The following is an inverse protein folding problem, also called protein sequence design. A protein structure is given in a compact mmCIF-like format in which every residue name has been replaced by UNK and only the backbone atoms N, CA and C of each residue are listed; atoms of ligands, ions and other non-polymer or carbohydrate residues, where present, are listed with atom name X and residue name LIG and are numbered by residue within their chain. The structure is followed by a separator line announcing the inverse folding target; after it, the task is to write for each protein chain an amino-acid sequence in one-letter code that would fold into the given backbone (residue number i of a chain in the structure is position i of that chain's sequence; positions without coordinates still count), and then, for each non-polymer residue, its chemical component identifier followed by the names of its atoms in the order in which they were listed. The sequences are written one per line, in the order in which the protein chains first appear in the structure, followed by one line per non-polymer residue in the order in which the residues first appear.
data_IF_792319463951
#
_entry.id   IF_792319463951
#
_cell.length_a   1.000
_cell.length_b   1.000
_cell.length_c   1.000
_cell.angle_alpha   90.00
_cell.angle_beta   90.00
_cell.angle_gamma   90.00
#
_symmetry.space_group_name_H-M   'P 1'
#
loop_
_entity.id
_entity.type
_entity.pdbx_description
1 polymer ?
#
# COMPACT_ATOMS: atom_id res chain seq x y z
N UNK A 1 14.39 -14.99 17.72
CA UNK A 1 12.66 -14.50 17.23
C UNK A 1 12.78 -13.85 15.84
N UNK A 2 12.02 -15.03 14.67
CA UNK A 2 11.33 -14.08 14.02
C UNK A 2 10.29 -13.46 13.97
N UNK A 3 10.11 -12.36 14.19
CA UNK A 3 8.43 -11.56 14.53
C UNK A 3 8.18 -10.97 13.06
N UNK A 4 7.04 -11.27 13.01
CA UNK A 4 6.24 -10.94 11.56
C UNK A 4 5.07 -10.45 12.02
N UNK A 5 4.26 -9.75 11.30
CA UNK A 5 3.01 -8.63 11.58
C UNK A 5 2.18 -10.16 11.98
N UNK A 6 1.79 -11.13 11.41
CA UNK A 6 1.42 -12.30 11.45
C UNK A 6 1.29 -13.45 12.44
N UNK A 7 2.77 -13.60 12.59
CA UNK A 7 3.22 -14.39 13.88
C UNK A 7 4.52 -14.03 14.18
N UNK A 8 4.66 -14.64 15.35
CA UNK A 8 5.92 -15.27 16.17
C UNK A 8 6.52 -15.98 15.85
N UNK A 9 7.66 -16.84 15.43
CA UNK A 9 8.73 -18.09 15.48
C UNK A 9 10.02 -17.39 16.13
N UNK A 10 9.61 -18.04 17.47
CA UNK A 10 10.87 -18.13 18.61
C UNK A 10 11.85 -19.35 18.29
N UNK A 11 13.08 -19.09 18.25
CA UNK A 11 13.95 -20.01 18.50
C UNK A 11 14.14 -20.68 20.30
N UNK A 12 14.65 -21.32 20.35
CA UNK A 12 15.07 -21.44 21.82
C UNK A 12 15.67 -20.30 22.68
N UNK A 13 15.73 -19.85 23.40
CA UNK A 13 16.37 -19.12 24.55
C UNK A 13 17.60 -19.26 24.82
N UNK A 14 18.26 -18.27 24.66
CA UNK A 14 20.33 -18.72 24.80
C UNK A 14 20.44 -17.72 25.51
N UNK A 15 21.32 -17.43 26.69
CA UNK A 15 22.60 -16.39 27.38
C UNK A 15 22.99 -15.58 26.50
N UNK A 16 23.26 -15.07 26.20
CA UNK A 16 24.37 -13.95 25.44
C UNK A 16 25.35 -14.13 25.83
N UNK A 17 25.62 -13.84 27.05
CA UNK A 17 27.12 -13.62 27.96
C UNK A 17 27.79 -15.22 27.88
N UNK A 18 26.86 -16.03 27.67
CA UNK A 18 27.39 -17.67 27.96
C UNK A 18 28.00 -17.60 26.78
N UNK A 19 27.24 -17.56 25.64
CA UNK A 19 27.14 -17.79 24.33
C UNK A 19 27.28 -16.72 23.15
N UNK A 20 27.47 -15.96 23.23
CA UNK A 20 28.04 -14.65 22.47
C UNK A 20 27.99 -15.11 20.92
N UNK A 21 28.79 -16.30 20.05
CA UNK A 21 29.06 -16.30 19.07
C UNK A 21 27.49 -16.77 18.57
N UNK A 22 26.70 -17.58 19.29
CA UNK A 22 24.92 -17.84 18.14
C UNK A 22 24.65 -16.49 17.86
N UNK A 23 25.00 -15.18 18.20
CA UNK A 23 24.19 -13.52 18.07
C UNK A 23 24.94 -13.60 16.99
N UNK A 24 27.07 -13.20 17.10
CA UNK A 24 27.29 -12.99 16.60
C UNK A 24 27.52 -13.94 15.01
N UNK A 25 27.34 -15.22 14.60
CA UNK A 25 26.81 -15.74 14.29
C UNK A 25 26.04 -15.90 12.88
N UNK A 26 24.70 -15.29 13.67
CA UNK A 26 23.70 -14.51 12.94
C UNK A 26 23.62 -13.80 12.73
N UNK A 27 23.80 -12.45 13.20
CA UNK A 27 24.05 -11.20 12.14
C UNK A 27 24.92 -11.47 11.61
N UNK A 28 26.09 -12.04 11.30
CA UNK A 28 27.13 -12.26 10.34
C UNK A 28 26.35 -12.83 9.13
N UNK A 29 26.00 -13.74 8.94
CA UNK A 29 25.12 -14.67 8.29
C UNK A 29 23.90 -14.02 8.06
N UNK A 30 23.30 -13.25 8.77
CA UNK A 30 22.02 -12.31 8.07
C UNK A 30 22.97 -11.04 7.51
N UNK A 31 24.01 -10.67 7.68
CA UNK A 31 24.40 -9.63 6.87
C UNK A 31 24.60 -10.08 5.62
N UNK A 32 25.02 -11.09 5.28
CA UNK A 32 25.56 -12.18 3.75
C UNK A 32 24.24 -12.39 2.60
N UNK A 33 23.04 -12.59 3.85
CA UNK A 33 21.61 -12.95 3.31
C UNK A 33 21.69 -11.63 1.79
N UNK A 34 20.98 -12.32 0.76
CA UNK A 34 20.29 -11.04 -0.37
C UNK A 34 19.10 -10.34 0.16
N UNK A 35 18.89 -8.86 -0.01
CA UNK A 35 17.92 -7.98 0.23
C UNK A 35 16.46 -8.96 0.35
N UNK A 36 16.38 -10.03 -0.69
CA UNK A 36 15.37 -10.72 -1.23
C UNK A 36 15.09 -12.14 0.13
N UNK A 37 16.19 -12.38 0.34
CA UNK A 37 16.43 -13.26 1.70
C UNK A 37 16.47 -12.92 2.87
N UNK A 38 16.60 -11.26 2.92
CA UNK A 38 16.11 -10.58 4.65
C UNK A 38 14.54 -10.24 4.66
N UNK A 39 13.86 -10.78 3.08
CA UNK A 39 12.34 -10.78 3.52
C UNK A 39 11.90 -9.41 2.48
N UNK A 40 13.10 -8.32 1.76
CA UNK A 40 12.46 -7.19 0.90
C UNK A 40 11.95 -7.86 -0.08
N UNK A 41 10.73 -6.64 -0.34
CA UNK A 41 10.07 -6.79 -1.50
C UNK A 41 10.76 -6.53 -2.84
N UNK A 42 11.28 -6.97 -4.38
CA UNK A 42 11.99 -6.87 -4.78
C UNK A 42 11.49 -6.09 -5.80
N UNK A 43 10.13 -6.16 -5.89
CA UNK A 43 9.17 -5.20 -6.88
C UNK A 43 9.21 -4.19 -6.44
N UNK A 44 9.83 -3.72 -5.69
CA UNK A 44 9.83 -2.05 -5.13
C UNK A 44 10.88 -1.50 -5.50
N UNK A 45 10.86 -0.31 -6.14
CA UNK A 45 12.06 0.41 -6.60
C UNK A 45 11.64 1.96 -6.52
N UNK A 46 12.98 2.90 -6.20
CA UNK A 46 12.54 4.26 -6.34
C UNK A 46 12.07 4.88 -7.41
N UNK A 47 11.02 5.89 -7.84
CA UNK A 47 10.69 5.95 -8.58
C UNK A 47 11.31 7.33 -9.44
N UNK A 48 11.86 7.21 -11.26
CA UNK A 48 12.76 8.51 -11.57
C UNK A 48 12.13 9.60 -11.42
N UNK A 49 12.88 10.93 -11.87
CA UNK A 49 11.87 12.23 -11.55
C UNK A 49 11.24 12.65 -12.23
N UNK A 50 11.13 11.85 -13.73
CA UNK A 50 10.12 11.61 -14.48
C UNK A 50 8.63 10.99 -13.59
N UNK A 51 8.63 10.00 -13.27
CA UNK A 51 7.93 9.32 -12.63
C UNK A 51 7.27 9.69 -11.25
N UNK A 52 8.12 10.45 -10.40
CA UNK A 52 7.14 11.47 -9.37
C UNK A 52 6.86 12.64 -10.00
N UNK A 53 6.90 13.11 -11.00
CA UNK A 53 6.39 14.06 -11.54
C UNK A 53 5.34 13.82 -12.02
N UNK A 54 5.14 12.76 -13.06
CA UNK A 54 3.88 12.02 -13.46
C UNK A 54 3.02 11.96 -12.31
N UNK A 55 3.18 11.05 -11.61
CA UNK A 55 2.37 10.93 -10.24
C UNK A 55 1.91 12.12 -9.45
N UNK A 56 2.78 13.14 -8.99
CA UNK A 56 2.48 14.64 -8.43
C UNK A 56 1.63 15.15 -9.65
N UNK A 57 1.47 14.92 -10.73
CA UNK A 57 0.18 15.66 -11.39
C UNK A 57 -0.82 14.66 -11.86
N UNK A 58 -0.79 13.59 -11.35
CA UNK A 58 -2.33 12.42 -11.65
C UNK A 58 -3.04 12.63 -10.02
N UNK A 59 -2.03 12.90 -9.08
CA UNK A 59 -2.38 13.16 -7.44
C UNK A 59 -3.35 14.72 -7.56
N UNK A 60 -2.82 15.65 -7.84
CA UNK A 60 -2.96 16.62 -8.20
C UNK A 60 -4.64 16.68 -8.60
N UNK A 61 -4.46 16.50 -10.29
CA UNK A 61 -5.42 16.34 -10.29
C UNK A 61 -6.43 15.83 -9.72
N UNK A 62 -6.43 14.12 -9.19
CA UNK A 62 -7.39 13.27 -8.42
C UNK A 62 -7.91 14.07 -7.54
N UNK A 63 -6.93 14.87 -6.40
CA UNK A 63 -7.85 15.34 -5.30
C UNK A 63 -8.60 16.90 -5.81
N UNK A 64 -8.10 17.72 -6.68
CA UNK A 64 -8.78 18.94 -7.43
C UNK A 64 -10.25 18.08 -7.83
N UNK A 65 -10.38 17.15 -8.37
CA UNK A 65 -11.31 16.63 -8.76
C UNK A 65 -12.57 15.76 -7.24
N UNK A 66 -11.55 15.58 -6.82
CA UNK A 66 -12.52 14.82 -5.58
C UNK A 66 -13.23 15.86 -4.74
N UNK A 67 -12.28 16.34 -4.45
CA UNK A 67 -12.16 17.66 -2.53
C UNK A 67 -12.11 19.52 -3.77
N UNK A 68 -12.30 19.47 -4.48
CA UNK A 68 -12.68 21.25 -5.45
C UNK A 68 -13.61 21.51 -4.51
N UNK A 69 -14.52 21.15 -4.27
CA UNK A 69 -15.88 22.30 -3.75
C UNK A 69 -15.61 21.77 -2.41
N UNK A 70 -14.96 20.80 -1.63
CA UNK A 70 -14.93 20.78 -0.48
C UNK A 70 -13.57 21.43 0.67
N UNK A 71 -12.64 21.58 -0.38
CA UNK A 71 -11.34 22.36 0.11
C UNK A 71 -11.92 24.04 0.00
N UNK A 72 -12.99 24.75 -0.47
CA UNK A 72 -13.78 25.85 -0.44
C UNK A 72 -14.66 25.82 0.65
N UNK A 73 -15.11 24.91 1.41
CA UNK A 73 -16.15 24.68 2.50
C UNK A 73 -15.17 24.60 3.58
N UNK A 74 -14.07 24.01 3.63
CA UNK A 74 -13.03 23.85 5.17
C UNK A 74 -12.28 24.87 5.33
N UNK A 75 -12.01 26.25 4.66
CA UNK A 75 -11.57 27.07 4.03
C UNK A 75 -12.61 28.34 5.29
N UNK A 76 -12.23 28.84 6.70
CA UNK A 76 -12.80 29.63 7.46
C UNK A 76 -12.98 30.66 6.89
N UNK A 77 -14.36 30.70 6.94
CA UNK A 77 -14.90 32.69 6.20
C UNK A 77 -14.52 32.87 4.77
N UNK A 78 -15.01 31.83 4.66
CA UNK A 78 -13.86 31.81 2.85
C UNK A 78 -14.99 32.87 2.23
N UNK A 79 -16.33 32.98 2.35
CA UNK A 79 -17.22 33.98 1.82
C UNK A 79 -16.71 35.24 1.63
N UNK A 80 -15.74 35.51 3.03
CA UNK A 80 -15.61 37.24 3.42
C UNK A 80 -13.81 37.55 3.19
N UNK A 81 -13.41 36.40 2.27
CA UNK A 81 -12.53 36.51 1.66
C UNK A 81 -12.23 37.23 0.36
N UNK A 82 -11.73 38.21 0.32
CA UNK A 82 -10.59 38.81 -1.16
C UNK A 82 -10.51 38.38 -2.10
N UNK A 83 -11.05 38.04 -3.49
CA UNK A 83 -10.58 36.89 -4.29
C UNK A 83 -8.97 36.80 -4.64
N UNK A 84 -8.39 37.19 -4.14
CA UNK A 84 -6.67 37.53 -3.89
C UNK A 84 -6.05 36.42 -2.47
N UNK A 85 -7.18 36.58 -1.68
CA UNK A 85 -6.85 35.88 -0.77
C UNK A 85 -7.82 34.14 -0.74
N UNK A 86 -8.89 34.04 -1.66
CA UNK A 86 -9.70 33.19 -1.73
C UNK A 86 -8.72 32.24 -2.65
N UNK A 87 -8.20 32.74 -3.70
CA UNK A 87 -7.11 32.27 -4.44
C UNK A 87 -5.70 31.51 -3.61
N UNK A 88 -5.06 32.32 -3.10
CA UNK A 88 -3.99 31.93 -2.03
C UNK A 88 -4.52 30.55 -0.74
N UNK A 89 -5.70 30.81 -0.63
CA UNK A 89 -6.55 30.21 0.78
C UNK A 89 -6.53 28.68 -0.06
N UNK A 90 -7.36 28.59 -1.29
CA UNK A 90 -7.43 27.62 -2.18
C UNK A 90 -6.06 26.77 -2.39
N UNK A 91 -5.60 27.73 -2.72
CA UNK A 91 -4.30 26.79 -3.43
C UNK A 91 -3.43 26.40 -2.17
N UNK A 92 -3.19 27.19 -1.18
CA UNK A 92 -2.36 26.16 0.02
C UNK A 92 -3.27 25.19 0.80
N UNK A 93 -4.72 25.29 0.76
CA UNK A 93 -5.55 23.98 0.93
C UNK A 93 -5.33 22.68 -0.19
N UNK A 94 -5.19 23.04 -0.95
CA UNK A 94 -4.79 21.93 -2.60
C UNK A 94 -3.41 21.39 -1.95
N UNK A 95 -2.33 22.14 -1.72
CA UNK A 95 -1.20 21.83 -1.38
C UNK A 95 -1.33 20.90 0.16
N UNK A 96 -1.56 21.47 0.88
CA UNK A 96 -1.97 20.15 2.08
C UNK A 96 -2.31 19.14 1.82
N UNK A 97 -3.67 19.07 0.89
CA UNK A 97 -4.37 17.65 0.45
C UNK A 97 -3.62 16.58 -0.37
N UNK A 98 -3.02 17.54 -0.99
CA UNK A 98 -1.82 16.39 -1.79
C UNK A 98 -0.70 16.55 -0.93
N UNK A 99 0.08 16.86 0.53
CA UNK A 99 0.64 16.35 0.85
C UNK A 99 0.38 15.20 1.58
N UNK A 100 -0.80 14.88 2.04
CA UNK A 100 -1.46 13.33 2.76
C UNK A 100 -1.00 12.60 1.47
N UNK A 101 -0.77 12.73 0.34
CA UNK A 101 -0.67 11.32 -0.73
C UNK A 101 0.50 11.15 -0.91
N UNK A 102 1.00 12.66 -1.70
CA UNK A 102 2.57 13.08 -1.69
C UNK A 102 3.76 13.41 -1.23
N UNK A 103 4.94 13.17 -1.12
CA UNK A 103 6.02 13.14 -0.75
C UNK A 103 7.12 12.81 -1.50
N UNK A 104 7.94 13.78 -2.02
CA UNK A 104 8.78 13.70 -2.87
C UNK A 104 10.04 13.07 -2.89
N UNK A 105 10.53 12.52 -1.88
CA UNK A 105 11.78 12.19 -0.78
C UNK A 105 11.29 10.47 -0.82
N UNK A 106 10.24 9.94 -1.11
CA UNK A 106 9.40 8.70 -1.32
C UNK A 106 8.57 8.45 -2.20
N UNK A 107 8.68 8.57 -3.01
CA UNK A 107 8.22 8.49 -4.45
C UNK A 107 8.80 6.84 -4.56
N UNK A 108 7.69 5.88 -5.01
CA UNK A 108 8.38 4.45 -5.28
C UNK A 108 7.44 3.81 -6.39
N UNK A 109 8.01 2.89 -6.85
CA UNK A 109 7.28 2.41 -7.95
C UNK A 109 7.67 0.57 -7.67
N UNK A 110 6.02 0.17 -7.96
CA UNK A 110 5.84 -1.38 -7.77
C UNK A 110 5.73 -1.87 -8.83
N UNK A 111 5.69 -3.18 -8.87
CA UNK A 111 5.47 -3.80 -10.71
C UNK A 111 5.01 -5.18 -10.11
N UNK A 112 3.91 -5.20 -10.39
CA UNK A 112 3.31 -6.07 -10.17
C UNK A 112 2.63 -6.98 -11.23
N UNK A 113 3.03 -8.43 -11.40
CA UNK A 113 2.42 -9.53 -12.15
C UNK A 113 1.31 -9.91 -12.07
N UNK A 114 -0.06 -9.46 -12.79
CA UNK A 114 -1.18 -10.06 -12.55
C UNK A 114 -1.35 -11.15 -14.02
N UNK A 115 -1.65 -12.41 -13.37
CA UNK A 115 -1.65 -13.20 -14.40
C UNK A 115 -3.36 -13.39 -14.77
N UNK A 116 -3.20 -13.80 -16.19
CA UNK A 116 -4.28 -13.60 -16.93
C UNK A 116 -4.78 -15.01 -16.66
N UNK A 117 -6.16 -15.42 -16.33
CA UNK A 117 -6.95 -16.43 -15.67
C UNK A 117 -7.36 -17.14 -17.23
N UNK A 118 -7.34 -16.25 -18.33
CA UNK A 118 -8.30 -17.15 -19.48
C UNK A 118 -6.99 -17.67 -20.21
N UNK A 119 -5.88 -16.54 -20.37
CA UNK A 119 -5.52 -17.80 -21.71
C UNK A 119 -3.55 -18.07 -21.57
N UNK A 120 -3.48 -17.68 -19.51
CA UNK A 120 -2.20 -18.60 -19.09
C UNK A 120 -1.07 -17.58 -19.87
N UNK A 121 -1.07 -16.47 -19.75
CA UNK A 121 -0.36 -15.06 -20.06
C UNK A 121 -0.28 -14.32 -18.96
N UNK A 122 0.34 -13.22 -18.76
CA UNK A 122 0.46 -11.96 -17.80
C UNK A 122 0.42 -10.87 -18.08
N UNK A 123 -0.06 -9.39 -17.24
CA UNK A 123 0.33 -8.43 -17.45
C UNK A 123 1.16 -7.98 -16.05
N UNK A 124 2.52 -7.26 -16.90
CA UNK A 124 2.88 -6.75 -15.52
C UNK A 124 2.29 -5.03 -15.21
N UNK A 125 1.82 -4.79 -13.92
CA UNK A 125 1.25 -2.91 -13.76
C UNK A 125 2.73 -2.72 -13.12
N UNK A 126 2.74 -1.35 -13.23
CA UNK A 126 3.52 -0.53 -12.71
C UNK A 126 2.66 0.56 -11.85
N UNK A 127 3.06 0.31 -10.74
CA UNK A 127 2.29 1.96 -9.64
C UNK A 127 3.00 2.08 -9.09
N UNK A 128 2.98 3.51 -9.18
CA UNK A 128 3.76 4.71 -8.83
C UNK A 128 2.85 5.03 -7.63
N UNK A 129 3.53 5.10 -6.29
CA UNK A 129 2.69 5.23 -4.51
C UNK A 129 3.93 6.56 -4.15
N UNK A 130 3.78 6.65 -3.18
CA UNK A 130 4.14 7.80 -2.17
C UNK A 130 3.75 7.51 -1.00
N UNK A 131 3.43 8.03 0.08
CA UNK A 131 2.53 7.92 1.32
C UNK A 131 1.46 6.91 1.45
N UNK A 132 1.41 6.46 2.32
CA UNK A 132 0.30 5.49 2.75
C UNK A 132 -0.70 6.30 3.26
N UNK A 133 -1.54 6.15 2.69
CA UNK A 133 -3.38 6.62 3.29
C UNK A 133 -3.73 6.08 4.90
N UNK A 134 -3.36 4.79 5.13
CA UNK A 134 -3.55 4.46 6.58
C UNK A 134 -2.28 3.68 6.67
N UNK A 135 -1.57 3.15 7.80
CA UNK A 135 -0.25 2.82 8.09
C UNK A 135 -0.56 2.27 9.56
N UNK A 136 -1.45 1.31 10.19
CA UNK A 136 -1.92 1.36 11.39
C UNK A 136 -0.60 0.61 12.40
N UNK A 137 -0.25 1.17 13.66
CA UNK A 137 0.81 1.24 14.78
C UNK A 137 0.67 -0.36 15.55
N UNK A 138 -0.46 -0.94 14.88
CA UNK A 138 -0.63 -2.07 15.82
C UNK A 138 0.67 -3.51 15.84
N UNK A 139 1.11 -3.64 16.83
CA UNK A 139 2.50 -5.29 16.82
C UNK A 139 1.68 -6.44 16.17
N UNK A 140 0.36 -6.40 15.99
CA UNK A 140 -0.37 -7.62 15.53
C UNK A 140 -1.10 -7.43 14.92
N UNK A 141 -1.04 -7.38 13.52
CA UNK A 141 -1.76 -6.92 12.48
C UNK A 141 -1.67 -7.45 10.70
N UNK A 142 -2.45 -7.49 9.96
CA UNK A 142 -1.98 -8.00 8.58
C UNK A 142 -1.46 -7.45 7.69
N UNK A 143 0.12 -6.32 8.57
CA UNK A 143 0.50 -5.33 7.86
C UNK A 143 0.22 -4.37 7.34
N UNK A 144 -1.25 -4.34 6.81
CA UNK A 144 -2.49 -3.30 5.92
C UNK A 144 -1.54 -1.89 5.71
N UNK A 145 -1.33 -1.98 4.40
CA UNK A 145 -0.79 -0.27 4.29
C UNK A 145 -1.65 0.33 2.91
N UNK A 146 -2.00 1.20 2.39
CA UNK A 146 -3.14 1.80 1.88
C UNK A 146 -2.72 2.77 1.09
N UNK A 147 -3.06 2.94 -0.31
CA UNK A 147 -2.19 4.12 -0.36
C UNK A 147 -3.11 4.67 -2.15
N UNK A 148 -2.87 5.36 -2.41
CA UNK A 148 -3.50 5.92 -3.49
C UNK A 148 -2.20 5.83 -4.71
N UNK A 149 -2.60 4.89 -5.74
CA UNK A 149 -1.12 4.55 -6.73
C UNK A 149 -1.82 4.93 -7.77
N UNK A 150 -1.22 5.55 -8.82
CA UNK A 150 -1.03 5.59 -10.21
C UNK A 150 -0.76 4.95 -10.77
N UNK A 151 -1.49 3.74 -11.79
CA UNK A 151 -1.05 2.71 -11.90
C UNK A 151 -0.91 3.35 -13.88
N UNK A 152 0.41 3.03 -14.44
CA UNK A 152 0.59 3.25 -15.70
C UNK A 152 0.27 2.95 -16.89
N UNK A 153 -0.28 1.48 -16.54
CA UNK A 153 -1.24 0.67 -17.62
C UNK A 153 -2.48 1.29 -18.07
N UNK A 154 -3.01 1.51 -16.93
CA UNK A 154 -4.42 2.43 -16.66
C UNK A 154 -4.36 3.79 -16.80
N UNK A 155 -3.25 4.13 -16.98
CA UNK A 155 -3.27 5.77 -16.45
C UNK A 155 -4.07 6.48 -15.79
N UNK A 156 -4.65 5.91 -14.85
CA UNK A 156 -5.33 6.55 -13.72
C UNK A 156 -4.56 6.43 -12.37
N UNK A 157 -5.40 7.18 -11.74
CA UNK A 157 -4.93 6.89 -10.14
C UNK A 157 -5.81 5.23 -9.16
N UNK A 158 -6.14 4.88 -8.80
CA UNK A 158 -6.16 3.72 -8.37
C UNK A 158 -6.02 3.62 -6.20
N UNK A 159 -6.92 2.63 -5.78
CA UNK A 159 -6.35 2.38 -4.72
C UNK A 159 -5.53 1.09 -4.12
N UNK A 160 -4.02 1.26 -3.97
CA UNK A 160 -3.74 0.02 -3.93
C UNK A 160 -3.90 0.15 -2.45
N UNK A 161 -3.92 -1.75 -1.74
CA UNK A 161 -3.98 -2.15 -0.51
C UNK A 161 -2.79 -3.10 -0.46
N UNK A 162 -1.88 -2.93 0.26
CA UNK A 162 -0.49 -3.79 0.09
C UNK A 162 -1.06 -4.51 2.00
N UNK A 163 -1.17 -6.01 1.55
CA UNK A 163 -1.49 -6.67 2.95
C UNK A 163 -0.91 -8.31 2.90
N UNK A 164 -0.37 -8.71 4.03
CA UNK A 164 0.06 -9.98 4.55
C UNK A 164 -1.37 -10.71 4.89
N UNK A 165 -1.24 -12.03 4.08
CA UNK A 165 -2.21 -12.94 3.72
C UNK A 165 -1.33 -14.82 4.08
N UNK A 166 -2.07 -15.36 5.27
CA UNK A 166 -2.32 -16.53 5.33
C UNK A 166 -2.55 -17.52 3.93
N UNK A 167 -1.61 -17.92 3.61
CA UNK A 167 -2.17 -19.03 2.48
C UNK A 167 -2.61 -20.52 2.64
N UNK A 168 -4.12 -20.18 3.48
CA UNK A 168 -4.63 -21.63 3.79
C UNK A 168 -5.84 -21.65 2.92
N UNK A 169 -6.05 -23.00 2.68
CA UNK A 169 -7.30 -23.13 1.65
C UNK A 169 -8.79 -22.76 2.22
N UNK A 170 -8.78 -22.54 3.65
CA UNK A 170 -10.11 -21.94 4.22
C UNK A 170 -10.42 -20.55 4.21
N UNK A 171 -8.75 -19.82 3.65
CA UNK A 171 -9.23 -18.41 3.43
C UNK A 171 -8.65 -17.59 2.37
N UNK A 172 -9.75 -17.87 1.42
CA UNK A 172 -9.33 -17.43 -0.20
C UNK A 172 -8.87 -16.02 0.02
N UNK A 173 -8.02 -15.68 -0.71
CA UNK A 173 -7.81 -14.25 -1.18
C UNK A 173 -9.28 -13.36 -1.35
N UNK A 174 -8.73 -12.07 -1.03
CA UNK A 174 -9.80 -10.86 -0.79
C UNK A 174 -9.88 -10.62 -2.11
N UNK A 175 -9.15 -10.77 -2.79
CA UNK A 175 -9.49 -10.34 -4.83
C UNK A 175 -10.23 -11.40 -5.14
N UNK A 176 -10.44 -12.76 -4.64
CA UNK A 176 -11.50 -13.85 -5.28
C UNK A 176 -13.01 -13.56 -4.32
N UNK A 177 -12.95 -12.81 -3.02
CA UNK A 177 -14.05 -12.51 -2.75
C UNK A 177 -14.74 -11.09 -3.15
N UNK A 178 -13.40 -10.33 -3.13
CA UNK A 178 -14.42 -9.23 -4.14
C UNK A 178 -15.06 -9.07 -5.56
N UNK A 179 -13.89 -10.24 -6.40
CA UNK A 179 -14.82 -10.63 -7.44
C UNK A 179 -15.98 -11.07 -7.57
N UNK A 180 -16.07 -11.82 -6.69
CA UNK A 180 -17.38 -12.86 -6.63
C UNK A 180 -18.63 -11.96 -6.12
N UNK A 181 -18.05 -11.22 -4.96
CA UNK A 181 -19.30 -9.89 -4.73
C UNK A 181 -19.75 -9.14 -6.21
N UNK A 182 -18.49 -8.10 -6.40
CA UNK A 182 -19.06 -7.73 -8.19
C UNK A 182 -19.54 -8.28 -9.06
N UNK A 183 -19.24 -9.52 -9.66
CA UNK A 183 -20.17 -10.72 -10.41
C UNK A 183 -21.21 -10.63 -10.09
N UNK A 184 -22.10 -10.92 -8.61
CA UNK A 184 -22.75 -11.01 -8.26
C UNK A 184 -24.14 -9.44 -7.99
N UNK A 185 -23.10 -8.41 -8.72
CA UNK A 185 -24.20 -7.54 -8.57
C UNK A 185 -24.20 -6.39 -7.17
N UNK A 186 -23.38 -7.04 -5.62
CA UNK A 186 -23.65 -6.50 -4.45
C UNK A 186 -23.57 -4.83 -4.50
N UNK A 187 -23.99 -4.42 -4.40
CA UNK A 187 -23.90 -2.49 -4.07
C UNK A 187 -22.62 -2.36 -3.02
N UNK A 188 -22.33 -0.99 -3.16
CA UNK A 188 -21.24 -0.65 -2.31
C UNK A 188 -20.14 -1.14 -1.59
N UNK A 189 -19.93 -2.26 -2.63
CA UNK A 189 -18.47 -3.26 -2.41
C UNK A 189 -17.73 -2.22 -3.27
N UNK A 190 -16.74 -2.28 -3.54
CA UNK A 190 -15.07 -1.80 -4.33
C UNK A 190 -14.98 -2.53 -5.77
N UNK A 191 -15.37 -2.12 -6.93
CA UNK A 191 -14.61 -2.79 -8.12
C UNK A 191 -13.13 -3.32 -7.97
N UNK A 192 -12.94 -4.63 -8.06
CA UNK A 192 -11.56 -4.98 -8.03
C UNK A 192 -11.52 -4.83 -9.31
N UNK A 193 -10.19 -4.25 -9.37
CA UNK A 193 -9.07 -4.50 -10.89
C UNK A 193 -8.80 -5.55 -10.98
N UNK A 194 -7.53 -5.78 -10.36
CA UNK A 194 -7.30 -7.26 -10.07
C UNK A 194 -6.16 -6.91 -8.63
N UNK A 195 -6.39 -8.79 -8.51
CA UNK A 195 -5.03 -8.51 -6.93
C UNK A 195 -3.60 -9.83 -7.56
N UNK A 196 -3.00 -9.63 -6.83
CA UNK A 196 -1.48 -10.83 -6.96
C UNK A 196 -0.54 -10.91 -5.75
N UNK A 197 0.16 -11.54 -5.85
CA UNK A 197 1.33 -12.07 -4.89
C UNK A 197 2.65 -11.40 -4.88
N UNK A 198 3.40 -10.77 -4.48
CA UNK A 198 4.57 -10.54 -4.79
C UNK A 198 5.25 -12.24 -4.66
N UNK A 199 5.92 -12.38 -5.89
CA UNK A 199 6.52 -13.01 -6.49
C UNK A 199 7.51 -13.09 -6.19
N UNK A 200 8.56 -14.69 -5.06
CA UNK A 200 9.55 -14.04 -4.99
C UNK A 200 10.24 -15.24 -6.12
N UNK A 201 11.58 -14.72 -6.53
CA UNK A 201 12.53 -15.40 -7.28
C UNK A 201 13.06 -16.79 -6.15
N UNK A 202 12.30 -17.75 -5.67
CA UNK A 202 12.97 -18.91 -5.15
C UNK A 202 13.20 -19.70 -6.06
N UNK A 203 14.10 -20.43 -6.94
CA UNK A 203 14.60 -21.16 -7.24
C UNK A 203 15.20 -22.10 -6.48
N UNK A 204 14.71 -22.83 -5.57
CA UNK A 204 14.99 -24.22 -4.90
C UNK A 204 13.29 -25.06 -4.87
N UNK A 205 13.83 -25.96 -5.18
CA UNK A 205 12.62 -27.24 -4.63
C UNK A 205 12.27 -27.58 -3.62
N UNK A 206 11.16 -27.75 -3.44
CA UNK A 206 10.56 -28.48 -2.04
C UNK A 206 10.39 -27.45 -0.85
N UNK A 207 9.24 -27.04 -0.93
CA UNK A 207 7.87 -27.26 0.41
C UNK A 207 7.35 -25.67 0.43
N UNK A 208 6.02 -25.78 -0.50
CA UNK A 208 5.13 -24.67 0.07
C UNK A 208 4.41 -25.42 0.98
N UNK A 209 4.67 -25.12 2.39
CA UNK A 209 4.27 -25.68 3.39
C UNK A 209 2.55 -24.75 3.42
N UNK A 210 1.60 -25.38 3.33
CA UNK A 210 -0.04 -24.85 3.39
C UNK A 210 0.46 -23.86 5.03
N UNK A 211 0.52 -22.77 4.86
CA UNK A 211 0.20 -21.76 6.16
C UNK A 211 1.07 -20.82 5.99
N UNK A 212 1.96 -20.73 4.66
CA UNK A 212 3.23 -19.64 4.62
C UNK A 212 2.31 -18.12 4.51
N UNK A 213 2.85 -17.16 4.81
CA UNK A 213 2.99 -15.57 4.39
C UNK A 213 2.85 -15.33 3.23
N UNK A 214 1.99 -14.63 3.00
CA UNK A 214 2.31 -13.99 1.06
C UNK A 214 1.97 -12.75 1.20
N UNK A 215 2.70 -11.95 1.04
CA UNK A 215 2.83 -10.19 0.55
C UNK A 215 2.15 -10.41 -0.65
N UNK A 216 0.59 -9.69 -0.42
CA UNK A 216 -0.18 -9.36 -1.62
C UNK A 216 -0.49 -8.32 -2.00
N UNK A 217 -0.91 -7.38 -2.90
CA UNK A 217 -2.10 -6.37 -3.23
C UNK A 217 -2.93 -6.40 -3.79
N UNK A 218 -4.22 -5.75 -3.52
CA UNK A 218 -5.70 -5.91 -3.86
C UNK A 218 -5.71 -4.36 -4.35
N UNK A 219 -6.02 -4.22 -5.66
CA UNK A 219 -6.44 -2.88 -6.59
C UNK A 219 -7.66 -2.72 -6.74
N UNK A 220 -8.24 -1.84 -6.00
CA UNK A 220 -10.03 -1.37 -6.60
C UNK A 220 -10.01 0.10 -7.00
N UNK A 221 -10.89 0.06 -7.89
CA UNK A 221 -11.26 1.47 -8.71
C UNK A 221 -11.48 2.79 -7.46
N UNK A 222 -12.03 1.99 -6.36
CA UNK A 222 -13.00 3.67 -5.55
C UNK A 222 -12.93 3.06 -3.96
N UNK A 223 -12.53 3.23 -2.86
CA UNK A 223 -12.92 3.47 -1.71
C UNK A 223 -13.78 4.58 -1.68
N UNK A 224 -15.20 4.18 -1.63
CA UNK A 224 -16.34 5.40 -1.20
C UNK A 224 -15.87 6.70 -0.82
N UNK A 225 -16.02 7.62 -1.13
CA UNK A 225 -15.67 8.98 -0.01
C UNK A 225 -15.75 8.88 1.38
N UNK A 226 -16.69 8.00 1.77
CA UNK A 226 -17.20 7.99 3.38
C UNK A 226 -15.78 7.50 4.18
N UNK A 227 -14.92 7.07 3.53
CA UNK A 227 -13.21 6.52 4.38
C UNK A 227 -12.37 8.00 4.93
N UNK A 228 -12.68 8.94 4.13
CA UNK A 228 -12.34 10.32 4.30
C UNK A 228 -12.72 11.32 5.14
N UNK A 229 -14.36 10.73 5.56
CA UNK A 229 -15.10 11.54 6.78
C UNK A 229 -14.39 11.67 7.75
N UNK A 230 -13.74 9.91 8.39
CA UNK A 230 -13.40 9.73 10.06
C UNK A 230 -12.38 10.50 10.68
N UNK A 231 -11.09 10.99 9.49
CA UNK A 231 -9.64 10.97 10.00
C UNK A 231 -9.65 12.87 10.31
N UNK A 232 -10.88 13.49 10.01
CA UNK A 232 -10.83 15.08 10.63
C UNK A 232 -11.29 15.13 11.96
N UNK A 233 -12.00 14.56 12.45
CA UNK A 233 -12.67 14.56 13.95
C UNK A 233 -12.10 14.12 14.93
N UNK A 234 -11.12 13.57 15.05
CA UNK A 234 -10.74 12.67 16.48
C UNK A 234 -9.25 12.99 16.51
N UNK A 235 -8.81 13.96 16.94
CA UNK A 235 -7.46 14.55 17.61
C UNK A 235 -7.96 15.86 18.46
N UNK A 236 -9.12 15.59 18.94
CA UNK A 236 -9.06 16.80 20.39
C UNK A 236 -9.30 15.69 21.61
N UNK A 237 -8.40 15.76 22.63
CA UNK A 237 -9.02 15.10 23.75
C UNK A 237 -7.81 13.98 23.96
N UNK A 238 -6.43 13.18 24.10
CA UNK A 238 -6.47 13.80 25.22
C UNK A 238 -4.59 13.46 25.91
#
# INVERSE_FOLDING_TARGET
MRWDRAGAIATESFDIREHPELLCEFLWRFSQVSDQGRGYDMTVQMATEEEAALFKEAISRKVEEQLGSLLEKSIPDYDKLTKRKKKASKQAALEDAIGEHYRADVVTVISMFVKDAEFGGGQTHRLIISRPTSSPLSLASRATRTYWAFDTTLCRVVFLKDTWRYDIDRMPPEGNILLGLNRLGVRFVPELLYDGDVQSEVSDNSYSAAGELKTCFVLVDKVSDEIYRGGLSDNAHS
#
